data_IF_294516893211
#
_entry.id   IF_294516893211
#
_cell.length_a   1.000
_cell.length_b   1.000
_cell.length_c   1.000
_cell.angle_alpha   90.00
_cell.angle_beta   90.00
_cell.angle_gamma   90.00
#
_symmetry.space_group_name_H-M   'P 1'
#
loop_
_entity.id
_entity.type
_entity.pdbx_description
1 polymer ?
#
# COMPACT_ATOMS: atom_id res chain seq x y z
N UNK A 1 12.21 4.00 -1.63
CA UNK A 1 13.54 4.18 -1.50
C UNK A 1 13.94 3.76 -0.68
N UNK A 2 13.80 4.37 0.63
CA UNK A 2 14.52 4.20 2.24
C UNK A 2 14.47 2.92 2.42
N UNK A 3 13.42 1.77 2.11
CA UNK A 3 12.92 0.71 2.78
C UNK A 3 13.98 -0.20 1.64
N UNK A 4 13.36 -0.31 0.50
CA UNK A 4 12.92 -1.16 -0.35
C UNK A 4 13.97 -0.82 -1.91
N UNK A 5 14.74 0.07 -1.24
CA UNK A 5 15.81 0.81 -2.86
C UNK A 5 14.99 0.93 -4.02
N UNK A 6 13.37 0.59 -4.16
CA UNK A 6 12.75 1.32 -5.39
C UNK A 6 12.12 2.72 -5.39
N UNK A 7 11.84 3.14 -6.49
CA UNK A 7 11.46 4.34 -6.14
C UNK A 7 9.44 3.70 -6.74
N UNK A 8 8.69 4.15 -6.30
CA UNK A 8 6.97 4.24 -5.83
C UNK A 8 6.65 5.11 -7.12
N UNK A 9 5.71 4.52 -7.95
CA UNK A 9 4.84 5.70 -8.91
C UNK A 9 3.57 5.92 -8.19
N UNK A 10 3.14 6.86 -8.15
CA UNK A 10 1.72 7.22 -8.02
C UNK A 10 1.06 6.77 -8.95
N UNK A 11 -0.25 5.91 -8.56
CA UNK A 11 -1.19 6.39 -9.84
C UNK A 11 -2.49 6.10 -9.25
N UNK A 12 -3.53 6.63 -10.35
CA UNK A 12 -5.00 6.25 -9.82
C UNK A 12 -5.89 5.40 -10.13
N UNK A 13 -4.68 4.63 -11.44
CA UNK A 13 -5.76 3.57 -12.24
C UNK A 13 -6.04 2.66 -11.31
N UNK A 14 -7.31 1.51 -11.82
CA UNK A 14 -7.49 0.60 -11.21
C UNK A 14 -9.02 0.64 -10.65
N UNK A 15 -9.05 0.01 -9.72
CA UNK A 15 -11.02 0.43 -9.33
C UNK A 15 -10.84 1.46 -8.05
N UNK A 16 -11.83 1.15 -7.22
CA UNK A 16 -12.01 2.50 -5.90
C UNK A 16 -11.58 1.43 -4.97
N UNK A 17 -11.40 2.06 -3.63
CA UNK A 17 -12.18 2.05 -2.38
C UNK A 17 -12.37 2.86 -1.34
N UNK A 18 -12.22 2.38 -0.12
CA UNK A 18 -12.84 3.21 0.76
C UNK A 18 -12.11 4.09 1.20
N UNK A 19 -11.16 5.13 0.94
CA UNK A 19 -10.27 5.92 0.97
C UNK A 19 -11.29 7.39 0.02
N UNK A 20 -12.22 6.95 -0.54
CA UNK A 20 -12.93 8.26 -1.09
C UNK A 20 -14.22 8.72 -0.03
N UNK A 21 -14.46 7.79 1.18
CA UNK A 21 -15.18 7.99 2.05
C UNK A 21 -14.06 8.89 3.55
N UNK A 22 -12.92 8.45 3.35
CA UNK A 22 -11.92 9.27 4.49
C UNK A 22 -11.65 10.51 3.82
N UNK A 23 -11.15 10.41 2.77
CA UNK A 23 -10.49 12.37 2.21
C UNK A 23 -11.52 13.35 2.72
N UNK A 24 -12.98 13.51 2.34
CA UNK A 24 -13.83 14.32 2.58
C UNK A 24 -13.66 14.23 4.17
N UNK A 25 -13.00 14.13 5.22
CA UNK A 25 -12.57 14.35 6.44
C UNK A 25 -11.64 15.46 6.73
N UNK A 26 -10.50 15.93 5.42
CA UNK A 26 -9.68 16.57 5.42
C UNK A 26 -8.11 15.30 5.83
N UNK A 27 -8.66 14.15 5.93
CA UNK A 27 -7.38 13.32 5.77
C UNK A 27 -6.50 13.40 4.78
N UNK A 28 -5.44 13.49 4.53
CA UNK A 28 -4.44 12.79 3.37
C UNK A 28 -4.51 11.42 3.04
N UNK A 29 -4.84 10.74 1.90
CA UNK A 29 -5.02 9.29 1.79
C UNK A 29 -4.34 9.08 0.43
N UNK A 30 -3.26 7.65 0.73
CA UNK A 30 -2.74 7.36 0.10
C UNK A 30 -3.15 5.18 0.00
N UNK A 31 -3.24 4.73 -1.11
CA UNK A 31 -3.31 3.43 -1.39
C UNK A 31 -1.88 2.75 -1.49
N UNK A 32 -1.73 1.86 -0.25
CA UNK A 32 -0.14 0.86 -0.66
C UNK A 32 -0.67 -0.52 -0.28
N UNK A 33 -0.20 -1.43 -1.08
CA UNK A 33 0.01 -2.90 -0.70
C UNK A 33 0.06 -3.92 -1.42
N UNK A 34 0.60 -5.22 -1.31
CA UNK A 34 1.06 -6.30 -2.43
C UNK A 34 0.29 -6.12 -3.71
N UNK A 35 0.90 -6.81 -4.46
CA UNK A 35 0.80 -7.02 -5.87
C UNK A 35 -0.66 -7.48 -6.10
N UNK A 36 -1.49 -6.80 -6.64
CA UNK A 36 -3.20 -6.97 -6.65
C UNK A 36 -3.27 -7.88 -8.07
N UNK A 37 -2.36 -8.28 -8.51
CA UNK A 37 -2.49 -9.65 -9.98
C UNK A 37 -3.78 -10.59 -9.94
N UNK A 38 -3.53 -10.85 -8.88
CA UNK A 38 -4.94 -12.27 -8.36
C UNK A 38 -5.85 -12.19 -7.82
N UNK A 39 -6.30 -10.49 -7.34
CA UNK A 39 -7.30 -10.14 -6.58
C UNK A 39 -8.94 -10.62 -7.59
N UNK A 40 -9.96 -11.16 -6.29
CA UNK A 40 -10.50 -11.44 -7.16
C UNK A 40 -11.12 -12.37 -8.37
N UNK A 41 -9.80 -14.05 -8.51
CA UNK A 41 -9.64 -14.90 -9.04
C UNK A 41 -9.83 -16.05 -8.05
N UNK A 42 -9.79 -17.10 -8.88
CA UNK A 42 -9.58 -18.75 -8.05
C UNK A 42 -7.81 -18.45 -8.19
N UNK A 43 -7.68 -19.10 -7.02
CA UNK A 43 -6.10 -19.28 -6.74
C UNK A 43 -5.90 -18.05 -6.16
N UNK A 44 -6.26 -17.25 -5.63
CA UNK A 44 -5.50 -15.80 -5.28
C UNK A 44 -4.57 -16.25 -3.81
N UNK A 45 -3.41 -15.35 -3.83
CA UNK A 45 -2.01 -15.91 -3.17
C UNK A 45 -1.69 -14.16 -3.32
N UNK A 46 -0.47 -14.36 -2.51
CA UNK A 46 0.88 -13.22 -2.44
C UNK A 46 1.93 -14.05 -2.41
N UNK A 47 2.96 -13.27 -2.22
CA UNK A 47 4.40 -13.67 -1.58
C UNK A 47 5.08 -14.09 -0.28
N UNK A 48 4.92 -14.90 0.23
CA UNK A 48 5.21 -14.34 1.71
C UNK A 48 6.03 -13.52 1.91
N UNK A 49 7.07 -13.39 1.41
CA UNK A 49 8.24 -12.67 1.96
C UNK A 49 7.87 -10.96 1.43
N UNK A 50 6.71 -10.59 0.56
CA UNK A 50 6.09 -9.51 0.21
C UNK A 50 5.56 -8.69 1.85
N UNK A 51 5.03 -9.69 2.53
CA UNK A 51 4.43 -9.14 3.53
C UNK A 51 4.99 -8.87 4.89
N UNK A 52 6.53 -9.42 4.80
CA UNK A 52 7.38 -9.32 6.10
C UNK A 52 8.11 -7.56 5.25
N UNK A 53 8.21 -7.79 3.92
CA UNK A 53 8.89 -6.40 3.47
C UNK A 53 7.65 -5.16 3.06
N UNK A 54 6.21 -5.28 3.10
CA UNK A 54 5.13 -4.78 3.45
C UNK A 54 4.99 -3.88 4.75
N UNK A 55 5.65 -4.99 6.00
CA UNK A 55 5.21 -4.53 7.21
C UNK A 55 6.19 -3.81 7.69
N UNK A 56 7.53 -3.90 7.39
CA UNK A 56 8.57 -2.99 7.23
C UNK A 56 8.47 -1.72 6.54
N UNK A 57 7.38 -1.61 5.52
CA UNK A 57 7.55 0.03 4.79
C UNK A 57 6.27 0.10 5.72
N UNK A 58 5.28 -0.03 6.59
CA UNK A 58 4.66 0.63 7.38
C UNK A 58 4.80 1.13 8.50
N UNK A 59 6.00 0.13 8.76
CA UNK A 59 6.58 1.06 10.05
C UNK A 59 7.59 1.85 9.97
N UNK A 60 7.87 2.27 8.48
CA UNK A 60 8.70 3.39 8.49
C UNK A 60 7.94 4.60 8.19
N UNK A 61 6.79 4.17 7.58
CA UNK A 61 6.07 5.42 7.27
C UNK A 61 5.35 6.13 8.80
N UNK A 62 5.34 5.08 9.95
CA UNK A 62 4.84 5.39 10.70
C UNK A 62 5.93 6.10 11.40
N UNK A 63 7.28 5.66 11.78
CA UNK A 63 8.23 6.50 12.47
C UNK A 63 8.70 7.46 11.64
N UNK A 64 8.68 7.68 10.20
CA UNK A 64 8.47 9.11 9.45
C UNK A 64 7.75 10.07 10.12
N UNK A 65 6.46 9.48 10.31
CA UNK A 65 5.01 10.56 10.88
C UNK A 65 5.62 10.98 12.17
N UNK A 66 5.41 10.19 13.07
CA UNK A 66 5.16 10.33 14.60
C UNK A 66 6.93 10.22 15.17
N UNK A 67 8.04 9.53 14.86
CA UNK A 67 9.13 9.37 15.44
C UNK A 67 10.17 10.63 14.85
#
# INVERSE_FOLDING_TARGET
RDELGLDCQPSTAGGTSDGRFIAPTGAEVIELGPLNATIHKVDEHVGAADLDKLSAVYERILHKLLG
#
